data_IF_161003752415
#
_entry.id   IF_161003752415
#
_cell.length_a   1.000
_cell.length_b   1.000
_cell.length_c   1.000
_cell.angle_alpha   90.00
_cell.angle_beta   90.00
_cell.angle_gamma   90.00
#
_symmetry.space_group_name_H-M   'P 1'
#
loop_
_entity.id
_entity.type
_entity.pdbx_description
1 polymer ?
#
# COMPACT_ATOMS: atom_id res chain seq x y z
N UNK A 1 0.34 -12.68 4.69
CA UNK A 1 -0.62 -11.12 4.51
C UNK A 1 -1.90 -11.64 5.32
N UNK A 2 -2.51 -10.17 6.48
CA UNK A 2 -3.66 -10.66 7.32
C UNK A 2 -5.03 -10.64 6.51
N UNK A 3 -5.85 -11.03 6.79
CA UNK A 3 -7.55 -10.41 6.11
C UNK A 3 -7.23 -8.75 5.96
N UNK A 4 -7.29 -7.91 6.75
CA UNK A 4 -7.24 -6.77 6.25
C UNK A 4 -6.58 -5.95 5.50
N UNK A 5 -4.97 -6.66 5.45
CA UNK A 5 -4.07 -6.32 4.27
C UNK A 5 -5.06 -6.91 3.06
N UNK A 6 -4.94 -7.75 2.83
CA UNK A 6 -5.70 -8.45 1.46
C UNK A 6 -6.88 -7.61 0.98
N UNK A 7 -7.48 -7.05 2.17
CA UNK A 7 -8.57 -6.30 1.68
C UNK A 7 -8.46 -5.20 1.35
N UNK A 8 -7.51 -4.24 1.91
CA UNK A 8 -6.68 -2.96 1.63
C UNK A 8 -6.52 -3.14 0.22
N UNK A 9 -5.88 -3.96 -0.21
CA UNK A 9 -4.57 -4.38 -1.50
C UNK A 9 -5.86 -4.56 -2.52
N UNK A 10 -7.12 -5.38 -2.57
CA UNK A 10 -8.40 -5.76 -3.38
C UNK A 10 -8.84 -4.35 -3.59
N UNK A 11 -9.01 -3.92 -2.43
CA UNK A 11 -9.87 -2.45 -2.92
C UNK A 11 -8.99 -1.37 -3.58
N UNK A 12 -7.79 -1.16 -3.42
CA UNK A 12 -7.10 -0.55 -4.48
C UNK A 12 -6.72 -0.85 -5.65
N UNK A 13 -6.80 -2.50 -5.73
CA UNK A 13 -6.83 -2.62 -7.35
C UNK A 13 -8.37 -2.24 -7.98
N UNK A 14 -9.31 -3.34 -7.45
CA UNK A 14 -10.97 -2.39 -8.03
C UNK A 14 -11.04 -1.08 -7.90
N UNK A 15 -10.07 -0.36 -7.66
CA UNK A 15 -10.50 1.04 -7.85
C UNK A 15 -11.38 1.83 -6.71
N UNK A 16 -11.94 0.78 -6.00
CA UNK A 16 -12.78 0.90 -4.49
C UNK A 16 -12.24 1.59 -3.56
N UNK A 17 -12.51 3.05 -3.73
CA UNK A 17 -11.98 3.70 -2.63
C UNK A 17 -13.17 3.61 -1.44
N UNK A 18 -13.03 3.64 -0.56
CA UNK A 18 -13.96 2.97 0.86
C UNK A 18 -15.22 3.85 0.24
N UNK A 19 -16.21 3.13 0.01
CA UNK A 19 -17.53 3.56 0.03
C UNK A 19 -18.36 3.87 -1.23
N UNK A 20 -17.57 3.58 -2.31
CA UNK A 20 -18.20 4.38 -3.70
C UNK A 20 -19.19 5.72 -3.82
N UNK A 21 -18.86 6.39 -2.36
CA UNK A 21 -19.66 7.58 -2.18
C UNK A 21 -18.38 8.82 -2.00
N UNK A 22 -18.98 9.73 -2.97
CA UNK A 22 -17.88 11.32 -2.93
C UNK A 22 -17.93 11.96 -1.81
N UNK A 23 -16.14 11.33 -1.48
CA UNK A 23 -15.79 12.15 -0.27
C UNK A 23 -14.71 12.85 -0.60
N UNK A 24 -14.73 14.16 -0.32
CA UNK A 24 -13.15 15.21 0.03
C UNK A 24 -12.23 14.54 1.02
N UNK A 25 -11.10 14.60 0.21
CA UNK A 25 -9.84 14.66 0.60
C UNK A 25 -9.90 15.48 2.10
N UNK A 26 -9.72 15.00 3.38
CA UNK A 26 -9.59 15.51 4.71
C UNK A 26 -8.22 16.21 4.56
N UNK A 27 -7.25 15.97 4.06
CA UNK A 27 -6.07 17.19 3.84
C UNK A 27 -5.91 18.35 3.22
N UNK A 28 -7.19 18.19 2.02
CA UNK A 28 -7.66 19.21 0.56
C UNK A 28 -8.85 18.97 0.39
N UNK A 29 -9.73 19.58 0.91
CA UNK A 29 -11.16 20.49 1.21
C UNK A 29 -11.41 20.88 -0.43
N UNK A 30 -12.39 20.08 -1.16
CA UNK A 30 -12.97 20.46 -2.09
C UNK A 30 -12.63 20.03 -3.19
N UNK A 31 -12.29 18.75 -3.46
CA UNK A 31 -11.89 18.22 -4.51
C UNK A 31 -12.15 16.53 -3.98
N UNK A 32 -12.65 15.85 -5.33
CA UNK A 32 -12.94 14.35 -5.06
C UNK A 32 -11.27 13.81 -4.68
N UNK A 33 -11.96 12.66 -3.58
CA UNK A 33 -10.27 11.55 -3.55
C UNK A 33 -10.83 10.79 -4.30
N UNK A 34 -10.02 10.93 -5.47
CA UNK A 34 -9.57 9.92 -6.38
C UNK A 34 -8.61 8.70 -6.45
N UNK A 35 -8.62 8.18 -6.97
CA UNK A 35 -7.02 7.33 -7.00
C UNK A 35 -5.75 8.42 -7.67
N UNK A 36 -5.79 8.71 -8.51
CA UNK A 36 -4.91 9.83 -8.66
C UNK A 36 -4.57 10.99 -7.88
N UNK A 37 -5.57 11.49 -6.82
CA UNK A 37 -5.61 12.62 -6.06
C UNK A 37 -5.07 11.96 -4.80
N UNK A 38 -5.35 10.09 -4.59
CA UNK A 38 -4.18 9.67 -3.31
C UNK A 38 -2.97 9.36 -3.64
N UNK A 39 -2.69 9.53 -4.95
CA UNK A 39 -1.16 8.99 -4.67
C UNK A 39 -0.50 9.99 -4.68
N UNK A 40 -1.28 11.53 -5.26
CA UNK A 40 -0.83 12.93 -4.91
C UNK A 40 -0.61 13.12 -3.46
N UNK A 41 -1.44 13.04 -2.92
CA UNK A 41 -1.99 13.24 -1.57
C UNK A 41 -0.53 12.58 -0.73
N UNK A 42 -0.70 11.52 -0.69
CA UNK A 42 -0.13 10.65 0.52
C UNK A 42 1.44 10.45 -0.41
N UNK A 43 1.50 11.29 -1.58
CA UNK A 43 3.34 11.60 -1.92
C UNK A 43 3.42 9.95 -2.11
N UNK A 44 3.19 8.82 -3.16
CA UNK A 44 3.28 7.53 -3.01
C UNK A 44 4.41 6.96 -3.85
N UNK A 45 4.23 7.84 -4.95
CA UNK A 45 5.91 7.95 -5.63
C UNK A 45 6.87 8.01 -5.01
N UNK A 46 6.89 9.04 -3.70
CA UNK A 46 8.33 9.26 -3.65
C UNK A 46 8.25 8.62 -2.23
N UNK A 47 7.67 7.75 -1.71
CA UNK A 47 7.50 6.70 -0.38
C UNK A 47 8.03 5.54 -0.80
N UNK A 48 7.35 5.06 -2.33
CA UNK A 48 7.59 3.93 -2.96
C UNK A 48 9.13 3.88 -4.02
N UNK A 49 9.60 5.32 -3.72
CA UNK A 49 11.15 5.63 -4.80
C UNK A 49 10.81 5.15 -6.20
N UNK A 50 9.57 5.48 -7.00
CA UNK A 50 9.09 4.83 -8.04
C UNK A 50 9.08 6.12 -9.00
N UNK A 51 9.15 5.89 -9.90
CA UNK A 51 8.63 7.38 -11.40
C UNK A 51 7.89 8.30 -11.46
N UNK A 52 7.40 9.12 -11.05
CA UNK A 52 6.06 10.10 -11.47
C UNK A 52 5.47 9.60 -12.33
N UNK A 53 6.28 9.58 -13.45
CA UNK A 53 5.32 8.67 -14.78
C UNK A 53 4.69 7.48 -15.03
N UNK A 54 4.53 6.71 -13.93
CA UNK A 54 3.72 5.51 -13.74
C UNK A 54 2.50 6.18 -12.87
N UNK A 55 1.62 6.30 -13.65
CA UNK A 55 -0.04 6.57 -13.44
C UNK A 55 -0.37 5.67 -11.95
N UNK A 56 0.10 4.98 -11.52
CA UNK A 56 -0.37 3.85 -10.34
C UNK A 56 0.90 2.99 -10.00
N UNK A 57 1.48 3.29 -9.49
CA UNK A 57 2.86 2.54 -8.53
C UNK A 57 2.49 1.70 -7.73
N UNK A 58 1.02 1.87 -7.05
CA UNK A 58 0.84 0.91 -6.20
C UNK A 58 0.34 -0.37 -6.44
N UNK A 59 -0.44 -0.21 -7.74
CA UNK A 59 -0.42 -1.18 -8.60
C UNK A 59 0.12 -1.65 -9.12
N UNK A 60 1.59 -1.33 -9.83
CA UNK A 60 2.41 -1.78 -10.53
C UNK A 60 3.12 -3.24 -9.32
N UNK A 61 3.42 -2.16 -8.02
CA UNK A 61 3.93 -3.28 -7.24
C UNK A 61 3.10 -4.44 -6.63
N UNK A 62 2.05 -4.22 -6.37
CA UNK A 62 1.22 -5.27 -6.03
C UNK A 62 0.83 -6.11 -7.10
N UNK A 63 1.20 -5.80 -8.37
CA UNK A 63 1.36 -6.95 -9.87
C UNK A 63 2.59 -8.18 -9.50
N UNK A 64 3.52 -7.32 -9.34
CA UNK A 64 4.85 -7.70 -9.66
C UNK A 64 4.78 -8.75 -7.96
N UNK A 65 4.12 -8.38 -7.10
CA UNK A 65 4.00 -9.48 -6.03
C UNK A 65 3.07 -10.64 -6.18
N UNK A 66 2.21 -10.68 -7.00
CA UNK A 66 1.60 -11.49 -7.41
C UNK A 66 2.28 -12.18 -8.30
N UNK A 67 3.10 -11.95 -8.99
CA UNK A 67 3.72 -12.52 -9.94
C UNK A 67 5.34 -13.18 -9.78
N UNK A 68 5.51 -12.68 -8.97
CA UNK A 68 7.02 -13.04 -8.52
C UNK A 68 6.84 -13.88 -6.80
N UNK A 69 7.54 -15.30 -6.84
CA UNK A 69 7.80 -16.14 -6.22
C UNK A 69 9.30 -15.18 -5.24
N UNK A 70 9.63 -14.19 -4.70
CA UNK A 70 10.69 -13.77 -4.11
C UNK A 70 11.96 -15.56 -4.21
N UNK A 71 12.88 -15.26 -5.39
CA UNK A 71 13.54 -16.55 -4.58
C UNK A 71 14.79 -16.24 -4.36
N UNK A 72 15.51 -15.17 -4.23
CA UNK A 72 16.72 -14.79 -3.78
C UNK A 72 16.30 -13.85 -2.85
N UNK A 73 17.65 -13.98 -1.12
CA UNK A 73 17.43 -13.05 -0.22
C UNK A 73 17.77 -11.62 -0.70
N UNK A 74 18.51 -11.40 -1.51
CA UNK A 74 18.22 -9.67 -2.20
C UNK A 74 16.60 -9.13 -2.35
N UNK A 75 16.07 -9.96 -3.06
CA UNK A 75 14.82 -9.91 -3.52
C UNK A 75 13.59 -9.98 -2.55
N UNK A 76 13.70 -10.74 -1.68
CA UNK A 76 13.29 -11.04 -0.67
C UNK A 76 13.60 -9.50 0.96
N UNK A 77 15.24 -9.29 1.05
CA UNK A 77 14.68 -7.91 1.74
C UNK A 77 14.37 -6.71 1.16
N UNK A 78 14.86 -6.73 -0.62
CA UNK A 78 13.88 -5.31 -1.01
C UNK A 78 12.21 -5.35 -0.97
N UNK A 79 11.77 -6.66 -1.40
CA UNK A 79 10.50 -6.31 -0.98
C UNK A 79 10.18 -6.49 0.59
N UNK A 80 10.32 -6.79 1.52
CA UNK A 80 10.11 -6.43 3.17
C UNK A 80 10.26 -4.98 3.39
N UNK A 81 10.71 -4.38 2.62
CA UNK A 81 10.99 -2.88 2.82
C UNK A 81 9.65 -2.45 2.24
N UNK A 82 9.43 -2.96 0.97
CA UNK A 82 8.74 -2.12 0.35
C UNK A 82 7.51 -2.78 0.19
N UNK A 83 7.29 -3.68 0.86
CA UNK A 83 5.83 -4.44 1.59
C UNK A 83 5.29 -3.40 2.56
N UNK A 84 6.36 -2.91 3.37
CA UNK A 84 6.00 -2.38 4.82
C UNK A 84 5.73 -1.00 4.13
N UNK A 85 6.18 -0.52 3.80
CA UNK A 85 5.78 0.79 2.75
C UNK A 85 4.58 0.78 1.86
N UNK A 86 4.03 -0.19 1.34
CA UNK A 86 2.50 -0.40 0.69
C UNK A 86 1.42 -0.54 1.64
N UNK A 87 2.17 -1.89 2.97
CA UNK A 87 1.16 -1.19 4.06
C UNK A 87 0.47 -0.13 4.66
N UNK A 88 1.81 0.42 4.89
CA UNK A 88 1.69 1.95 5.67
C UNK A 88 1.23 2.70 4.64
N UNK A 89 1.04 3.02 3.83
CA UNK A 89 0.24 3.91 2.80
C UNK A 89 -1.16 3.32 2.18
N UNK A 90 -1.50 1.92 2.17
CA UNK A 90 -2.74 1.62 2.32
C UNK A 90 -3.66 1.79 3.50
N UNK A 91 -2.78 1.80 4.69
CA UNK A 91 -3.26 1.94 6.46
C UNK A 91 -3.82 3.57 6.45
N UNK A 92 -2.87 4.79 5.43
CA UNK A 92 -3.15 6.35 5.51
C UNK A 92 -3.67 6.34 4.31
N UNK A 93 -4.52 5.63 3.55
CA UNK A 93 -5.91 5.96 2.35
C UNK A 93 -6.79 5.20 3.63
N UNK A 94 -6.86 4.39 4.19
CA UNK A 94 -8.06 4.26 5.23
C UNK A 94 -8.11 4.98 5.99
N UNK A 95 -7.29 5.53 6.30
CA UNK A 95 -7.57 6.56 7.94
C UNK A 95 -8.15 7.74 7.30
N UNK A 96 -7.57 8.26 6.02
CA UNK A 96 -8.59 9.27 5.64
C UNK A 96 -9.69 9.04 4.84
N UNK A 97 -9.93 7.78 4.65
CA UNK A 97 -11.22 7.36 4.34
C UNK A 97 -12.16 7.24 5.39
N UNK A 98 -11.70 6.67 6.56
CA UNK A 98 -12.88 6.14 7.25
C UNK A 98 -12.88 6.75 8.86
N UNK A 99 -11.61 7.79 8.96
CA UNK A 99 -11.49 8.44 9.63
C UNK A 99 -11.72 7.65 11.68
N UNK A 100 -11.93 6.55 11.05
CA UNK A 100 -12.33 5.57 12.36
C UNK A 100 -10.84 4.87 12.85
N UNK A 101 -9.81 4.85 12.14
CA UNK A 101 -8.97 3.37 12.35
C UNK A 101 -7.72 5.09 13.13
N UNK A 102 -7.01 4.27 14.44
CA UNK A 102 -5.74 5.27 15.47
C UNK A 102 -5.26 5.66 14.05
N UNK A 103 -4.52 7.16 14.38
CA UNK A 103 -3.66 8.26 13.41
C UNK A 103 -2.98 7.36 13.01
N UNK A 104 -1.64 6.59 14.10
CA UNK A 104 -0.65 6.10 14.33
C UNK A 104 -0.74 4.01 13.15
N UNK A 105 -0.21 3.99 12.49
CA UNK A 105 0.16 2.56 11.64
C UNK A 105 0.41 1.29 13.05
N UNK A 106 -0.37 0.53 13.18
CA UNK A 106 -0.18 -1.15 13.83
C UNK A 106 1.78 -1.02 14.31
N UNK A 107 2.27 -1.23 14.96
CA UNK A 107 3.76 -1.54 15.01
C UNK A 107 3.88 -3.10 13.91
N UNK A 108 2.68 -3.55 13.92
CA UNK A 108 3.67 -5.05 13.11
C UNK A 108 2.74 -5.31 11.58
N UNK A 109 2.86 -4.22 10.98
CA UNK A 109 2.01 -3.59 9.80
C UNK A 109 2.17 -4.18 8.84
N UNK A 110 2.32 -5.13 7.88
CA UNK A 110 2.89 -5.90 6.71
C UNK A 110 3.24 -7.35 6.99
N UNK A 111 3.94 -7.73 8.60
CA UNK A 111 4.66 -8.62 9.13
C UNK A 111 4.23 -10.01 8.76
N UNK A 112 2.41 -10.57 8.83
CA UNK A 112 2.06 -11.78 8.24
C UNK A 112 2.59 -12.10 6.87
N UNK A 113 2.98 -10.78 5.64
CA UNK A 113 3.75 -11.49 4.73
C UNK A 113 4.95 -12.02 4.73
N UNK A 114 5.97 -10.70 5.36
CA UNK A 114 7.20 -10.92 5.93
C UNK A 114 7.32 -12.34 6.20
N UNK A 115 6.81 -12.86 7.09
CA UNK A 115 7.14 -14.23 7.70
C UNK A 115 6.43 -15.48 7.08
N UNK A 116 5.69 -14.59 5.68
CA UNK A 116 5.42 -15.78 4.63
C UNK A 116 6.81 -16.07 3.45
N UNK A 117 7.21 -14.57 3.26
CA UNK A 117 8.40 -14.59 2.09
C UNK A 117 10.03 -15.89 2.70
N UNK A 118 9.89 -16.54 2.00
CA UNK A 118 10.78 -17.76 2.71
C UNK A 118 12.45 -16.76 3.34
N UNK A 119 12.56 -16.89 4.64
CA UNK A 119 13.57 -16.76 5.16
C UNK A 119 14.91 -16.94 4.99
N UNK A 120 15.04 -15.56 3.93
CA UNK A 120 17.10 -15.88 3.40
C UNK A 120 17.78 -17.10 4.40
N UNK A 121 18.71 -17.86 3.82
CA UNK A 121 19.58 -18.55 4.41
C UNK A 121 20.46 -17.55 5.25
N UNK A 122 20.59 -17.15 6.29
CA UNK A 122 22.07 -16.59 7.04
C UNK A 122 22.81 -17.60 6.44
N UNK A 123 23.74 -16.22 5.85
CA UNK A 123 25.05 -16.92 5.53
C UNK A 123 26.31 -15.99 5.45
#
# INVERSE_FOLDING_TARGET
>A
MSKSERSRCIRWRLGWLPGGRYKTCPRLPGQPFTKAHAIHCLQIHRKLMMLETISDPLSVLLDMLSTMKPCSSKTVLSWSIRWSTICRILYELDYLFHAKLPSTPPTHLGQKLLEWLPSSPSH
#
